data_IF_144386168369
#
_entry.id   IF_144386168369
#
_cell.length_a   1.000
_cell.length_b   1.000
_cell.length_c   1.000
_cell.angle_alpha   90.00
_cell.angle_beta   90.00
_cell.angle_gamma   90.00
#
_symmetry.space_group_name_H-M   'P 1'
#
loop_
_entity.id
_entity.type
_entity.pdbx_description
1 polymer ?
#
# COMPACT_ATOMS: atom_id res chain seq x y z
N UNK A 1 13.65 -34.93 -12.29
CA UNK A 1 12.89 -34.56 -10.70
C UNK A 1 11.96 -35.33 -10.71
N UNK A 2 11.99 -36.32 -9.45
CA UNK A 2 10.63 -37.05 -9.52
C UNK A 2 9.52 -36.66 -9.04
N UNK A 3 8.80 -35.91 -9.62
CA UNK A 3 7.62 -34.92 -8.80
C UNK A 3 6.59 -35.47 -8.04
N UNK A 4 6.36 -37.14 -8.25
CA UNK A 4 5.41 -37.91 -7.73
C UNK A 4 5.70 -38.41 -6.03
N UNK A 5 7.03 -38.19 -5.58
CA UNK A 5 7.30 -38.57 -4.77
C UNK A 5 7.94 -37.41 -4.02
N UNK A 6 7.63 -36.13 -4.21
CA UNK A 6 8.13 -34.99 -3.42
C UNK A 6 7.00 -34.44 -2.37
N UNK A 7 5.82 -34.35 -3.45
CA UNK A 7 4.86 -33.55 -2.76
C UNK A 7 3.48 -34.64 -1.68
N UNK A 8 3.64 -34.14 -0.88
CA UNK A 8 2.80 -35.23 0.19
C UNK A 8 2.02 -34.52 1.00
N UNK A 9 0.59 -34.94 0.39
CA UNK A 9 -0.66 -34.23 1.25
C UNK A 9 -1.18 -34.69 2.33
N UNK A 10 -0.89 -33.85 3.53
CA UNK A 10 -1.92 -34.45 4.92
C UNK A 10 -2.57 -33.54 4.94
N UNK A 11 -3.38 -33.78 6.48
CA UNK A 11 -4.79 -33.02 6.55
C UNK A 11 -4.97 -33.57 8.18
N UNK A 12 -5.23 -32.10 8.85
CA UNK A 12 -5.71 -32.12 10.25
C UNK A 12 -6.72 -31.05 10.51
N UNK A 13 -7.26 -31.41 11.30
CA UNK A 13 -8.39 -30.31 12.02
C UNK A 13 -7.61 -29.34 13.14
N UNK A 14 -6.62 -29.89 13.84
CA UNK A 14 -6.06 -29.44 14.63
C UNK A 14 -5.20 -27.55 14.14
N UNK A 15 -6.12 -26.88 14.52
CA UNK A 15 -5.85 -25.01 14.38
C UNK A 15 -4.64 -24.44 14.82
N UNK A 16 -4.20 -25.41 15.98
CA UNK A 16 -3.10 -25.16 16.63
C UNK A 16 -1.71 -25.39 16.13
N UNK A 17 -1.78 -26.49 15.22
CA UNK A 17 -0.89 -26.88 14.52
C UNK A 17 -0.14 -25.80 13.54
N UNK A 18 -0.95 -25.27 13.15
CA UNK A 18 -0.24 -23.94 12.13
C UNK A 18 0.20 -22.76 12.38
N UNK A 19 1.79 -22.29 12.42
CA UNK A 19 1.98 -20.76 12.88
C UNK A 19 2.05 -20.21 11.82
N UNK A 20 1.75 -18.77 12.22
CA UNK A 20 2.67 -17.57 11.22
C UNK A 20 3.47 -16.99 11.05
N UNK A 21 3.69 -16.53 10.16
CA UNK A 21 5.46 -16.08 9.73
C UNK A 21 4.69 -14.57 10.62
N UNK A 22 6.23 -13.91 10.85
CA UNK A 22 5.51 -12.20 11.88
C UNK A 22 5.33 -11.67 10.83
N UNK A 23 5.67 -11.74 9.53
CA UNK A 23 4.89 -11.00 8.65
C UNK A 23 3.63 -10.86 7.83
N UNK A 24 3.05 -12.19 8.34
CA UNK A 24 2.22 -12.72 7.20
C UNK A 24 0.87 -11.07 7.49
N UNK A 25 0.51 -10.84 6.97
CA UNK A 25 -0.99 -10.51 6.17
C UNK A 25 -2.26 -10.85 7.29
N UNK A 26 -2.79 -9.33 7.90
CA UNK A 26 -3.76 -9.76 8.17
C UNK A 26 -4.75 -10.02 7.47
N UNK A 27 -5.84 -10.88 7.70
CA UNK A 27 -6.71 -11.52 6.25
C UNK A 27 -7.86 -10.69 6.01
N UNK A 28 -8.13 -10.22 5.22
CA UNK A 28 -8.93 -9.63 4.53
C UNK A 28 -10.37 -10.07 4.23
N UNK A 29 -11.30 -9.41 5.07
CA UNK A 29 -12.80 -10.18 5.11
C UNK A 29 -12.85 -10.49 4.05
N UNK A 30 -13.18 -9.37 3.20
CA UNK A 30 -14.05 -9.52 1.88
C UNK A 30 -13.49 -10.57 0.72
N UNK A 31 -11.81 -10.88 0.93
CA UNK A 31 -11.81 -12.25 0.20
C UNK A 31 -12.25 -13.42 0.89
N UNK A 32 -11.83 -13.23 2.41
CA UNK A 32 -12.42 -14.68 3.27
C UNK A 32 -13.84 -15.19 2.81
N UNK A 33 -14.69 -14.14 3.04
CA UNK A 33 -15.85 -13.98 2.81
C UNK A 33 -16.04 -14.78 1.01
N UNK A 34 -15.98 -14.43 0.18
CA UNK A 34 -15.59 -15.19 -0.82
C UNK A 34 -15.04 -16.37 -0.80
N UNK A 35 -14.03 -16.49 -0.61
CA UNK A 35 -13.25 -18.11 -0.12
C UNK A 35 -14.02 -18.94 0.73
N UNK A 36 -14.72 -18.81 1.83
CA UNK A 36 -15.55 -19.17 2.85
C UNK A 36 -16.75 -19.87 1.79
N UNK A 37 -17.39 -19.05 0.96
CA UNK A 37 -18.68 -19.41 0.34
C UNK A 37 -18.00 -20.18 -1.00
N UNK A 38 -16.70 -20.11 -1.59
CA UNK A 38 -16.35 -21.02 -2.61
C UNK A 38 -16.18 -22.40 -2.18
N UNK A 39 -15.53 -22.53 -1.25
CA UNK A 39 -15.43 -23.54 -0.16
C UNK A 39 -16.37 -24.41 0.12
N UNK A 40 -17.60 -23.57 0.97
CA UNK A 40 -18.95 -24.67 0.95
C UNK A 40 -19.39 -24.83 -0.37
N UNK A 41 -19.57 -24.30 -1.25
CA UNK A 41 -19.94 -24.96 -2.58
C UNK A 41 -19.50 -25.73 -3.31
N UNK A 42 -18.25 -25.46 -3.57
CA UNK A 42 -16.66 -26.27 -5.02
C UNK A 42 -15.88 -27.29 -3.75
N UNK A 43 -15.66 -26.80 -2.44
CA UNK A 43 -14.66 -27.85 -1.56
C UNK A 43 -13.56 -27.11 -1.95
N UNK A 44 -12.42 -27.06 -0.94
CA UNK A 44 -10.91 -27.18 -1.55
C UNK A 44 -10.50 -27.52 -2.35
N UNK A 45 -9.66 -27.09 -3.15
CA UNK A 45 -9.21 -26.93 -4.18
C UNK A 45 -7.64 -27.57 -4.50
N UNK A 46 -6.93 -26.64 -3.29
CA UNK A 46 -5.76 -26.59 -3.12
C UNK A 46 -5.26 -26.44 -1.73
N UNK A 47 -4.56 -26.94 -1.69
CA UNK A 47 -3.50 -27.31 -0.35
C UNK A 47 -3.12 -26.01 0.44
N UNK A 48 -3.24 -25.66 1.35
CA UNK A 48 -1.92 -24.69 2.32
C UNK A 48 -0.60 -25.18 2.09
N UNK A 49 0.58 -24.56 2.22
CA UNK A 49 2.26 -25.13 2.23
C UNK A 49 2.19 -24.22 3.13
N UNK A 50 3.20 -25.55 3.95
CA UNK A 50 3.91 -25.12 5.09
C UNK A 50 5.30 -25.29 4.68
N UNK A 51 6.09 -24.37 5.23
CA UNK A 51 7.73 -25.21 5.84
C UNK A 51 7.84 -26.09 6.71
N UNK A 52 9.03 -26.37 7.31
CA UNK A 52 9.25 -27.28 8.08
C UNK A 52 8.98 -27.38 9.29
N UNK A 53 8.67 -26.20 9.72
CA UNK A 53 8.45 -25.64 11.02
C UNK A 53 7.23 -25.33 11.29
N UNK A 54 6.44 -25.94 10.55
CA UNK A 54 4.67 -25.43 10.37
C UNK A 54 4.34 -24.39 10.35
N UNK A 55 5.07 -23.93 9.61
CA UNK A 55 4.59 -22.05 9.55
C UNK A 55 4.20 -21.84 8.38
N UNK A 56 2.45 -21.06 8.03
CA UNK A 56 2.19 -21.18 7.11
C UNK A 56 2.77 -20.17 5.63
N UNK A 57 3.18 -20.61 4.95
CA UNK A 57 4.20 -20.00 3.95
C UNK A 57 3.03 -19.37 2.65
N UNK A 58 2.10 -20.01 2.57
CA UNK A 58 1.04 -20.09 1.02
C UNK A 58 -0.06 -20.21 1.61
N UNK A 59 -1.84 -19.56 1.38
CA UNK A 59 -2.69 -19.87 1.71
C UNK A 59 -3.20 -19.51 3.00
N UNK A 60 -2.51 -18.51 3.80
CA UNK A 60 -3.01 -18.12 4.89
C UNK A 60 -4.72 -17.69 4.70
N UNK A 61 -5.09 -17.42 3.51
CA UNK A 61 -7.01 -16.81 3.29
C UNK A 61 -7.42 -17.95 3.47
N UNK A 62 -7.02 -18.96 2.89
CA UNK A 62 -7.63 -20.38 2.94
C UNK A 62 -7.91 -21.25 4.24
N UNK A 63 -6.02 -21.16 4.90
CA UNK A 63 -6.16 -21.42 6.39
C UNK A 63 -7.58 -20.59 7.09
N UNK A 64 -7.68 -19.60 7.27
CA UNK A 64 -8.65 -18.64 8.02
C UNK A 64 -10.05 -18.85 7.43
N UNK A 65 -10.00 -18.84 6.32
CA UNK A 65 -11.57 -19.70 5.52
C UNK A 65 -12.47 -21.01 6.47
N UNK A 66 -11.41 -21.95 6.48
CA UNK A 66 -11.19 -23.55 6.75
C UNK A 66 -11.45 -23.54 8.30
N UNK A 67 -11.09 -23.10 9.08
CA UNK A 67 -10.71 -22.62 10.54
C UNK A 67 -12.36 -21.61 10.86
N UNK A 68 -12.82 -21.02 10.21
CA UNK A 68 -14.17 -20.26 10.32
C UNK A 68 -15.46 -21.20 9.63
N UNK A 69 -14.90 -22.05 8.82
CA UNK A 69 -15.72 -22.90 8.33
C UNK A 69 -15.98 -23.90 9.56
N UNK A 70 -14.81 -24.45 10.11
CA UNK A 70 -14.90 -25.63 10.99
C UNK A 70 -14.28 -26.88 10.47
N UNK A 71 -13.70 -26.86 9.37
CA UNK A 71 -12.82 -27.94 8.49
C UNK A 71 -11.48 -28.15 8.79
N UNK A 72 -11.66 -29.17 8.20
CA UNK A 72 -10.08 -29.99 8.07
C UNK A 72 -9.52 -28.68 7.17
N UNK A 73 -8.07 -28.74 7.68
CA UNK A 73 -7.03 -27.92 6.71
C UNK A 73 -6.43 -29.38 6.15
N UNK A 74 -6.15 -29.34 4.92
CA UNK A 74 -4.90 -30.20 4.05
C UNK A 74 -4.18 -29.03 3.82
N UNK A 75 -2.55 -29.75 3.46
CA UNK A 75 -1.23 -29.23 3.68
C UNK A 75 -0.35 -29.94 3.14
N UNK A 76 0.60 -29.15 2.48
CA UNK A 76 1.54 -29.95 2.44
C UNK A 76 2.93 -29.14 2.68
N UNK A 77 4.23 -29.86 3.05
CA UNK A 77 5.42 -29.64 3.61
C UNK A 77 6.13 -29.59 2.72
N UNK A 78 6.70 -28.01 2.03
CA UNK A 78 7.91 -27.73 1.34
C UNK A 78 9.07 -27.97 1.93
N UNK A 79 10.06 -28.77 0.91
CA UNK A 79 10.98 -29.64 1.50
C UNK A 79 12.24 -28.27 0.90
N UNK A 80 12.02 -27.43 0.34
CA UNK A 80 12.72 -26.53 0.07
C UNK A 80 13.15 -25.35 0.17
N UNK A 81 11.74 -24.83 1.55
CA UNK A 81 12.10 -23.34 1.87
C UNK A 81 13.20 -23.20 2.59
N UNK A 82 14.17 -22.52 2.19
CA UNK A 82 15.44 -21.69 2.95
C UNK A 82 14.82 -20.59 2.87
N UNK A 83 14.71 -19.55 3.89
CA UNK A 83 14.93 -17.88 4.19
C UNK A 83 13.99 -17.34 3.93
N UNK A 84 13.56 -16.11 3.99
CA UNK A 84 12.75 -14.98 3.79
C UNK A 84 12.81 -14.43 2.54
N UNK A 85 13.55 -14.47 1.61
CA UNK A 85 13.81 -14.20 0.47
C UNK A 85 12.76 -14.79 -0.56
N UNK A 86 12.31 -15.98 -0.53
CA UNK A 86 11.59 -16.81 -0.83
C UNK A 86 9.82 -16.49 -1.32
N UNK A 87 9.58 -16.18 0.13
CA UNK A 87 8.13 -15.59 0.37
C UNK A 87 7.69 -14.61 -0.26
N UNK A 88 8.25 -13.54 -0.99
CA UNK A 88 7.81 -12.73 -1.88
C UNK A 88 7.97 -12.93 -2.93
N UNK A 89 8.49 -13.76 -3.21
CA UNK A 89 8.19 -14.22 -4.95
C UNK A 89 7.21 -15.25 -5.57
N UNK A 90 6.73 -16.68 -4.32
CA UNK A 90 5.79 -17.22 -4.44
C UNK A 90 4.18 -16.32 -3.88
N UNK A 91 4.46 -15.44 -3.21
CA UNK A 91 2.96 -14.83 -2.87
C UNK A 91 2.61 -13.58 -3.93
N UNK A 92 3.22 -13.66 -4.92
CA UNK A 92 3.26 -13.16 -6.09
C UNK A 92 1.98 -13.60 -7.10
N UNK A 93 1.56 -14.55 -6.84
CA UNK A 93 0.77 -15.20 -7.72
C UNK A 93 -0.39 -15.30 -7.20
N UNK A 94 -0.90 -14.95 -6.27
CA UNK A 94 -2.52 -15.59 -5.24
C UNK A 94 -2.48 -14.16 -5.02
N UNK A 95 -2.14 -12.52 -4.42
CA UNK A 95 -2.67 -11.65 -4.27
C UNK A 95 -1.30 -10.49 -4.79
N UNK A 96 -1.29 -9.90 -5.70
CA UNK A 96 -0.33 -9.15 -6.18
C UNK A 96 -0.14 -7.81 -4.69
N UNK A 97 0.81 -7.46 -3.96
CA UNK A 97 1.25 -6.95 -2.82
C UNK A 97 0.61 -5.48 -3.49
N UNK A 98 -0.39 -5.10 -2.57
CA UNK A 98 0.03 -3.05 -2.73
C UNK A 98 1.25 -2.16 -1.98
N UNK A 99 1.06 -1.13 -2.78
CA UNK A 99 1.81 0.03 -1.72
C UNK A 99 1.65 -0.18 -0.32
N UNK A 100 1.08 -0.57 0.58
CA UNK A 100 0.51 -0.01 1.81
C UNK A 100 1.00 -1.58 2.64
N UNK A 101 0.90 -2.71 1.54
CA UNK A 101 1.38 -4.03 2.23
C UNK A 101 2.56 -3.83 2.73
N UNK A 102 3.74 -3.46 1.18
CA UNK A 102 5.12 -3.05 1.10
C UNK A 102 5.34 -2.07 2.11
N UNK A 103 4.50 -0.97 2.42
CA UNK A 103 5.43 -0.18 3.63
C UNK A 103 5.09 -1.00 4.93
N UNK A 104 4.05 -1.76 5.29
CA UNK A 104 4.30 -2.28 6.44
C UNK A 104 5.39 -3.36 6.95
N UNK A 105 5.72 -4.32 5.77
CA UNK A 105 6.89 -4.98 5.71
C UNK A 105 8.10 -4.27 5.84
N UNK A 106 8.07 -3.01 4.76
CA UNK A 106 9.51 -2.51 5.37
C UNK A 106 9.62 -1.66 6.65
N UNK A 107 8.95 -0.99 7.56
CA UNK A 107 8.45 -0.91 8.56
C UNK A 107 9.16 -1.95 9.58
N UNK A 108 8.26 -3.37 9.56
CA UNK A 108 8.67 -4.26 9.99
C UNK A 108 9.90 -4.82 10.02
N UNK A 109 10.49 -4.74 8.83
CA UNK A 109 12.40 -5.23 8.13
C UNK A 109 12.90 -3.79 9.14
N UNK A 110 12.31 -2.98 9.61
CA UNK A 110 13.42 -1.99 10.07
C UNK A 110 13.92 -0.75 9.55
N UNK A 111 13.15 -0.40 8.48
CA UNK A 111 13.06 1.10 7.87
C UNK A 111 12.09 1.99 8.61
N UNK A 112 13.18 3.05 9.31
CA UNK A 112 12.30 3.77 9.96
C UNK A 112 11.51 5.17 9.34
N UNK A 113 12.44 5.12 8.26
CA UNK A 113 11.53 6.24 7.50
C UNK A 113 10.42 5.98 7.53
N UNK A 114 10.01 4.75 6.64
CA UNK A 114 8.80 4.11 6.31
C UNK A 114 7.97 4.06 7.39
N UNK A 115 8.15 3.52 8.65
CA UNK A 115 7.59 3.50 10.09
C UNK A 115 6.85 5.22 9.87
N UNK A 116 7.86 5.97 10.23
CA UNK A 116 7.53 7.06 10.30
C UNK A 116 6.66 8.10 9.61
N UNK A 117 6.83 7.37 7.98
CA UNK A 117 6.09 8.19 6.78
C UNK A 117 4.36 7.58 7.15
N UNK A 118 4.44 6.29 7.22
CA UNK A 118 2.72 5.48 7.91
C UNK A 118 1.93 6.35 9.02
N UNK A 119 3.44 6.73 9.74
CA UNK A 119 2.50 7.29 11.24
C UNK A 119 1.90 8.75 10.76
N UNK A 120 2.78 9.17 9.97
CA UNK A 120 2.26 10.73 9.23
C UNK A 120 1.07 10.49 8.44
N UNK A 121 1.36 9.45 7.75
CA UNK A 121 -0.04 9.34 6.86
C UNK A 121 -1.46 8.91 7.16
N UNK A 122 -1.01 7.97 8.07
CA UNK A 122 -2.42 7.53 9.06
C UNK A 122 -3.10 8.99 9.63
N UNK A 123 -2.40 9.77 10.07
CA UNK A 123 -2.79 11.10 11.15
C UNK A 123 -3.31 11.93 9.63
N UNK A 124 -3.16 12.12 8.49
CA UNK A 124 -3.12 12.99 7.56
C UNK A 124 -4.60 12.44 6.96
N UNK A 125 -4.97 11.16 6.60
CA UNK A 125 -6.21 10.09 6.30
C UNK A 125 -7.00 10.51 7.41
N UNK A 126 -6.99 10.78 8.97
CA UNK A 126 -7.76 11.16 9.93
C UNK A 126 -8.40 12.93 9.35
N UNK A 127 -7.28 13.61 9.49
CA UNK A 127 -7.49 14.67 9.35
C UNK A 127 -8.24 15.08 8.46
N UNK A 128 -7.97 14.81 7.37
CA UNK A 128 -8.70 15.12 5.65
C UNK A 128 -10.20 14.14 5.62
N UNK A 129 -10.35 13.77 6.89
CA UNK A 129 -11.60 13.11 6.77
C UNK A 129 -11.91 11.75 5.69
N UNK A 130 -10.75 11.50 5.21
CA UNK A 130 -10.29 10.28 4.48
C UNK A 130 -10.16 10.60 2.91
N UNK A 131 -9.94 11.49 2.99
CA UNK A 131 -9.94 12.45 1.62
C UNK A 131 -8.76 12.35 1.00
N UNK A 132 -7.87 12.46 1.88
CA UNK A 132 -5.86 11.97 1.54
C UNK A 132 -5.88 10.59 1.56
N UNK A 133 -5.51 10.17 0.86
CA UNK A 133 -4.68 8.34 0.83
C UNK A 133 -3.98 8.18 1.67
N UNK A 134 -3.75 6.96 2.52
CA UNK A 134 -1.76 6.56 2.80
C UNK A 134 -1.43 6.58 1.74
N UNK A 135 -1.71 5.94 0.49
CA UNK A 135 -1.04 5.81 -0.26
C UNK A 135 -0.02 7.06 -0.88
N UNK A 136 -1.38 7.99 -1.49
CA UNK A 136 -0.50 9.11 -1.99
C UNK A 136 0.11 10.09 -0.85
N UNK A 137 0.27 10.06 0.40
CA UNK A 137 0.74 10.44 1.62
C UNK A 137 1.59 9.89 1.99
N UNK A 138 2.12 8.26 1.30
CA UNK A 138 3.48 8.12 1.10
C UNK A 138 4.35 9.16 -0.13
N UNK A 139 3.64 8.59 -1.22
CA UNK A 139 4.40 9.31 -2.60
C UNK A 139 4.76 11.37 -1.92
N UNK A 140 3.81 11.64 -1.49
CA UNK A 140 3.80 12.90 -1.29
C UNK A 140 5.27 13.01 0.09
N UNK A 141 5.35 12.27 1.22
CA UNK A 141 6.67 12.25 2.30
C UNK A 141 7.63 11.51 1.16
N UNK A 142 7.44 11.18 -0.09
CA UNK A 142 8.77 10.65 -0.70
C UNK A 142 9.85 11.24 -0.90
N UNK A 143 11.16 11.19 -0.59
CA UNK A 143 12.21 12.16 -1.06
C UNK A 143 12.28 12.13 -2.28
N UNK A 144 12.48 13.62 -3.08
CA UNK A 144 13.12 14.04 -4.26
C UNK A 144 11.46 14.30 -4.99
N UNK A 145 11.98 14.69 -6.21
CA UNK A 145 11.15 15.48 -7.04
C UNK A 145 9.44 14.51 -7.07
N UNK A 146 9.93 13.11 -7.83
CA UNK A 146 9.20 12.56 -8.23
C UNK A 146 7.86 11.38 -7.21
N UNK A 147 6.72 11.36 -7.96
CA UNK A 147 6.19 10.26 -6.75
C UNK A 147 6.00 9.11 -7.19
N UNK A 148 6.94 9.01 -8.91
CA UNK A 148 6.71 6.98 -9.19
C UNK A 148 7.68 7.23 -8.60
N UNK A 149 7.58 5.13 -8.58
CA UNK A 149 8.84 4.85 -8.48
C UNK A 149 8.17 3.96 -6.67
N UNK A 150 6.85 4.80 -6.14
CA UNK A 150 6.63 4.09 -4.48
C UNK A 150 6.89 2.58 -4.19
N UNK A 151 6.24 2.35 -5.13
CA UNK A 151 6.58 0.69 -4.84
C UNK A 151 7.95 0.00 -4.84
N UNK A 152 8.45 0.23 -6.26
CA UNK A 152 9.78 0.09 -6.14
C UNK A 152 10.72 0.13 -5.17
N UNK A 153 10.59 1.56 -4.47
CA UNK A 153 11.41 1.60 -3.22
C UNK A 153 11.17 0.98 -1.89
N UNK A 154 9.55 0.98 -1.61
CA UNK A 154 9.36 -0.09 -0.39
C UNK A 154 9.68 -1.16 -0.67
N UNK A 155 9.63 -2.27 -1.96
CA UNK A 155 9.83 -3.34 -2.25
C UNK A 155 11.12 -3.63 -1.77
N UNK A 156 12.14 -2.50 -2.76
CA UNK A 156 13.76 -2.30 -1.54
C UNK A 156 14.28 -2.25 -0.82
N UNK A 157 13.31 -1.59 0.25
CA UNK A 157 13.39 -0.92 1.51
C UNK A 157 14.30 0.33 1.16
N UNK A 158 14.32 0.76 0.12
CA UNK A 158 14.81 2.53 -0.32
C UNK A 158 13.98 3.31 -0.60
N UNK A 159 13.04 3.35 0.22
CA UNK A 159 12.27 4.50 0.48
C UNK A 159 12.78 5.32 1.55
N UNK A 160 12.68 6.69 1.39
CA UNK A 160 13.45 7.76 2.45
C UNK A 160 12.37 8.68 2.17
N UNK A 161 12.16 9.31 3.65
CA UNK A 161 11.05 10.34 4.31
C UNK A 161 12.06 11.76 4.07
N UNK A 162 10.87 12.72 3.48
CA UNK A 162 11.55 13.62 3.58
C UNK A 162 10.52 14.55 3.79
N UNK A 163 10.80 14.75 5.47
CA UNK A 163 9.67 15.27 6.72
C UNK A 163 9.15 16.46 6.26
N UNK A 164 9.92 17.85 5.95
CA UNK A 164 10.22 19.17 5.57
C UNK A 164 9.22 19.79 4.19
N UNK A 165 9.46 18.76 3.61
CA UNK A 165 8.84 19.09 1.94
C UNK A 165 7.58 18.18 2.12
N UNK A 166 7.25 17.30 2.86
CA UNK A 166 6.40 16.48 2.62
C UNK A 166 4.95 17.41 3.55
N UNK A 167 5.46 17.95 4.86
CA UNK A 167 4.61 18.97 5.22
C UNK A 167 4.34 20.01 4.76
N UNK A 168 5.16 20.42 4.04
CA UNK A 168 4.96 21.92 2.91
C UNK A 168 4.03 21.51 1.94
N UNK A 169 4.23 20.39 1.59
CA UNK A 169 3.02 19.86 0.06
C UNK A 169 1.55 19.63 1.03
N UNK A 170 1.93 19.28 2.51
CA UNK A 170 0.61 19.21 3.15
C UNK A 170 -0.38 20.25 3.58
N UNK A 171 0.28 21.64 4.26
CA UNK A 171 -0.37 22.56 3.88
C UNK A 171 -0.72 23.70 2.68
N UNK A 172 0.35 23.24 1.69
CA UNK A 172 -0.45 23.86 0.60
C UNK A 172 -1.44 23.12 0.00
N UNK A 173 -1.98 21.72 0.30
CA UNK A 173 -3.15 20.85 0.03
C UNK A 173 -4.17 21.30 0.87
N UNK A 174 -3.58 22.04 2.03
CA UNK A 174 -4.74 22.48 3.03
C UNK A 174 -5.94 23.53 2.95
N UNK A 175 -4.54 24.53 2.70
CA UNK A 175 -4.67 26.15 2.40
C UNK A 175 -5.51 25.72 0.82
N UNK A 176 -5.73 25.09 0.01
CA UNK A 176 -6.06 24.65 -1.26
C UNK A 176 -7.20 24.36 -0.66
N UNK A 177 -7.77 23.63 0.41
CA UNK A 177 -8.90 22.99 0.39
C UNK A 177 -9.92 23.81 1.39
N UNK A 178 -9.32 24.92 1.39
CA UNK A 178 -10.26 26.30 1.80
C UNK A 178 -11.32 27.01 0.89
N UNK A 179 -10.64 26.87 -0.01
CA UNK A 179 -11.37 27.18 -1.25
C UNK A 179 -12.85 26.47 -1.93
N UNK A 180 -13.17 26.94 -2.55
CA UNK A 180 -14.57 26.18 -3.61
C UNK A 180 -13.80 25.73 -4.77
N UNK A 181 -13.25 24.47 -4.99
CA UNK A 181 -12.82 23.62 -6.33
C UNK A 181 -13.74 22.40 -7.06
N UNK A 182 -13.74 21.92 -7.97
CA UNK A 182 -14.46 21.24 -8.96
C UNK A 182 -13.94 19.36 -8.18
N UNK A 183 -12.53 19.86 -7.77
CA UNK A 183 -11.62 18.65 -7.22
C UNK A 183 -11.27 18.85 -6.13
N UNK A 184 -11.42 17.02 -5.20
CA UNK A 184 -10.33 17.39 -3.90
C UNK A 184 -9.00 17.77 -4.42
N UNK A 185 -8.15 18.69 -3.39
CA UNK A 185 -7.04 19.09 -3.48
C UNK A 185 -6.23 17.41 -3.47
N UNK A 186 -6.61 16.83 -2.34
CA UNK A 186 -6.00 16.05 -1.77
C UNK A 186 -6.15 14.52 -3.14
N UNK A 187 -6.70 14.59 -3.80
CA UNK A 187 -6.78 14.01 -5.03
C UNK A 187 -5.18 13.38 -5.71
N UNK A 188 -5.37 12.28 -6.04
CA UNK A 188 -3.33 11.91 -6.69
C UNK A 188 -2.89 12.88 -6.98
N UNK A 189 -3.60 13.59 -8.36
CA UNK A 189 -3.42 14.18 -9.42
C UNK A 189 -3.01 15.76 -9.26
N UNK A 190 -3.76 16.19 -7.90
CA UNK A 190 -3.26 17.63 -7.47
C UNK A 190 -2.31 17.26 -6.74
N UNK A 191 -2.33 16.92 -5.80
CA UNK A 191 -1.28 16.19 -4.30
C UNK A 191 0.00 15.99 -5.22
N UNK A 192 -0.14 14.94 -6.05
CA UNK A 192 1.77 14.60 -6.64
C UNK A 192 2.08 15.71 -7.44
N UNK A 193 1.02 16.67 -8.22
CA UNK A 193 1.20 17.70 -9.06
C UNK A 193 2.10 19.19 -7.99
N UNK A 194 1.16 19.34 -6.97
CA UNK A 194 2.02 20.24 -5.34
C UNK A 194 3.27 20.22 -5.41
N UNK A 195 3.31 18.52 -4.93
CA UNK A 195 4.97 17.86 -4.61
C UNK A 195 5.94 18.47 -5.61
N UNK A 196 5.66 18.00 -6.69
CA UNK A 196 6.55 18.26 -7.95
C UNK A 196 6.93 20.03 -8.10
N UNK A 197 5.60 20.93 -7.86
CA UNK A 197 5.93 22.38 -8.04
C UNK A 197 6.74 22.92 -6.61
N UNK A 198 6.11 21.99 -5.47
CA UNK A 198 6.84 22.70 -4.02
C UNK A 198 8.65 22.14 -4.20
N UNK A 199 8.99 20.84 -5.10
CA UNK A 199 9.99 20.74 -5.10
C UNK A 199 11.25 21.14 -5.80
N UNK A 200 10.31 22.35 -7.18
CA UNK A 200 11.13 22.77 -8.61
C UNK A 200 11.19 24.06 -7.86
N UNK A 201 10.36 24.78 -6.78
CA UNK A 201 10.03 26.15 -6.47
C UNK A 201 11.04 26.16 -5.26
N UNK A 202 11.12 25.29 -4.98
CA UNK A 202 11.66 25.26 -3.01
C UNK A 202 11.19 26.14 -2.14
N UNK A 203 9.77 25.42 -1.99
CA UNK A 203 8.42 25.68 -1.20
C UNK A 203 7.64 26.66 -1.76
N UNK A 204 6.26 26.33 -1.83
CA UNK A 204 5.21 26.99 -2.34
C UNK A 204 4.59 27.91 -1.20
N UNK A 205 4.74 29.58 -1.82
CA UNK A 205 4.19 30.76 -1.35
C UNK A 205 2.26 30.21 -0.93
N UNK A 206 2.41 30.49 0.46
CA UNK A 206 0.65 30.07 0.90
C UNK A 206 -0.43 31.32 -0.25
N UNK A 207 0.68 32.77 0.12
CA UNK A 207 -0.29 33.63 -0.65
C UNK A 207 -0.71 33.70 -1.57
N UNK A 208 0.08 32.97 -2.59
CA UNK A 208 0.14 32.62 -4.20
C UNK A 208 -0.75 31.37 -4.66
N UNK A 209 -0.77 30.28 -3.03
CA UNK A 209 -1.76 29.43 -3.40
C UNK A 209 -3.20 29.89 -3.25
N UNK A 210 -3.39 30.91 -2.08
CA UNK A 210 -4.58 31.48 -2.09
C UNK A 210 -5.46 32.00 -2.78
N UNK A 211 -4.23 33.03 -3.61
CA UNK A 211 -5.00 33.66 -4.98
C UNK A 211 -5.36 32.61 -5.71
N UNK A 212 -4.41 31.79 -6.15
CA UNK A 212 -4.56 31.07 -7.29
C UNK A 212 -5.88 30.33 -7.42
N UNK A 213 -5.95 29.90 -5.51
CA UNK A 213 -7.17 28.76 -5.62
C UNK A 213 -8.68 29.87 -5.66
N UNK A 214 -8.65 31.31 -5.20
CA UNK A 214 -9.26 32.13 -5.41
C UNK A 214 -10.19 32.32 -6.79
N UNK A 215 -8.91 32.80 -7.75
CA UNK A 215 -9.12 33.13 -9.43
C UNK A 215 -10.04 31.65 -9.99
N UNK A 216 -9.13 30.68 -9.55
CA UNK A 216 -9.47 29.69 -10.39
C UNK A 216 -10.48 28.34 -9.76
N UNK A 217 -11.52 27.91 -10.49
CA UNK A 217 -12.20 26.62 -10.17
C UNK A 217 -11.48 25.32 -10.48
N UNK A 218 -10.44 25.14 -9.27
CA UNK A 218 -9.54 23.73 -10.02
C UNK A 218 -10.28 22.72 -10.30
N UNK A 219 -9.88 21.85 -11.16
CA UNK A 219 -10.31 20.69 -11.82
C UNK A 219 -9.10 19.44 -11.66
N UNK A 220 -9.44 17.83 -11.94
CA UNK A 220 -8.92 17.62 -12.71
C UNK A 220 -8.66 16.65 -13.99
N UNK A 221 -7.54 16.73 -14.24
CA UNK A 221 -7.20 16.48 -15.71
C UNK A 221 -6.49 14.92 -15.93
N UNK A 222 -6.99 14.13 -17.02
CA UNK A 222 -6.70 12.88 -17.39
C UNK A 222 -5.21 12.72 -17.18
N UNK A 223 -4.42 13.44 -17.94
CA UNK A 223 -3.01 13.29 -17.87
C UNK A 223 -1.94 14.23 -16.36
N UNK A 224 -1.31 13.55 -15.92
CA UNK A 224 -0.21 14.10 -14.92
C UNK A 224 0.31 15.13 -15.59
N UNK A 225 0.76 15.13 -16.46
CA UNK A 225 1.36 16.67 -17.04
C UNK A 225 0.35 17.77 -17.30
N UNK A 226 -0.56 17.87 -17.78
CA UNK A 226 -1.65 18.57 -17.97
C UNK A 226 -2.00 19.02 -17.29
N UNK A 227 -2.23 18.26 -16.05
CA UNK A 227 -2.33 18.54 -14.70
C UNK A 227 -1.57 19.28 -13.67
N UNK A 228 -0.23 19.01 -14.33
CA UNK A 228 1.58 19.97 -13.57
C UNK A 228 1.10 20.60 -14.20
N UNK A 229 1.19 21.09 -15.55
CA UNK A 229 1.17 22.03 -16.79
C UNK A 229 0.25 23.17 -16.08
N UNK A 230 -1.44 22.98 -15.76
CA UNK A 230 -2.32 23.95 -15.38
C UNK A 230 -1.93 24.30 -14.20
N UNK A 231 -1.44 23.93 -13.35
CA UNK A 231 -1.37 24.09 -11.68
C UNK A 231 -0.38 24.83 -11.73
N UNK A 232 0.51 25.09 -12.74
CA UNK A 232 2.10 25.63 -12.44
C UNK A 232 1.52 27.23 -13.23
N UNK A 233 1.12 26.84 -14.40
CA UNK A 233 0.64 28.58 -15.04
C UNK A 233 -0.50 28.72 -14.30
N UNK A 234 -1.42 29.09 -13.78
CA UNK A 234 -2.26 29.38 -12.08
C UNK A 234 -1.44 29.66 -11.20
N UNK A 235 -0.25 29.12 -10.69
CA UNK A 235 0.45 29.45 -9.78
C UNK A 235 1.28 30.72 -10.46
N UNK A 236 1.86 30.62 -11.22
CA UNK A 236 2.90 31.75 -12.07
C UNK A 236 2.00 33.03 -12.47
N UNK A 237 0.37 32.75 -12.99
CA UNK A 237 -0.01 34.01 -12.87
C UNK A 237 -1.07 34.33 -11.68
N UNK A 238 -0.32 33.70 -10.55
CA UNK A 238 -1.21 34.29 -9.08
C UNK A 238 0.24 35.25 -8.69
N UNK A 239 1.02 34.93 -8.53
CA UNK A 239 2.51 36.00 -8.34
C UNK A 239 2.66 37.51 -8.91
#
# INVERSE_FOLDING_TARGET
MDLENDFKVDVTKDYKFFQFLDNNRKPNEKILGRLAKSIKENGIQIPIVLNHDNQIIDGQHRFWALKKLGYKVPYIISKTWKEDKHTIEINNTGSKWNAMDFANYASESGNNDVEEAIKIAKRWEKETAKRLRPTTSLEILMEGRSHVGLLSKLKKLTYKLDRDRGMQVYDSLNEMSKHKMKASPYSSRIARSIKIMNYDIDDLDEEVIEVMCTDNYIQNFNKENDQLEYLRDIYDEAK
#
